data_IF_693519650207
#
_entry.id   IF_693519650207
#
_cell.length_a   1.000
_cell.length_b   1.000
_cell.length_c   1.000
_cell.angle_alpha   90.00
_cell.angle_beta   90.00
_cell.angle_gamma   90.00
#
_symmetry.space_group_name_H-M   'P 1'
#
loop_
_entity.id
_entity.type
_entity.pdbx_description
1 polymer ?
#
# COMPACT_ATOMS: atom_id res chain seq x y z
N UNK A 1 -6.53 24.42 12.36
CA UNK A 1 -5.75 24.68 11.48
C UNK A 1 -5.57 24.04 10.03
N UNK A 2 -6.20 23.04 9.48
CA UNK A 2 -6.77 22.46 7.91
C UNK A 2 -6.90 23.51 7.22
N UNK A 3 -7.94 24.72 7.64
CA UNK A 3 -9.06 25.62 7.08
C UNK A 3 -7.95 26.48 6.61
N UNK A 4 -7.05 27.18 7.19
CA UNK A 4 -6.43 28.08 7.06
C UNK A 4 -5.30 27.19 5.81
N UNK A 5 -5.05 26.07 5.90
CA UNK A 5 -3.89 25.55 4.92
C UNK A 5 -4.41 25.66 3.68
N UNK A 6 -5.88 25.37 3.42
CA UNK A 6 -6.44 25.34 2.15
C UNK A 6 -6.92 26.68 1.49
N UNK A 7 -7.05 27.73 2.94
CA UNK A 7 -7.43 28.52 2.22
C UNK A 7 -6.58 29.38 1.32
N UNK A 8 -5.00 29.63 1.63
CA UNK A 8 -3.97 29.93 1.08
C UNK A 8 -3.67 28.88 0.07
N UNK A 9 -4.00 27.67 -0.30
CA UNK A 9 -3.85 26.53 -1.47
C UNK A 9 -4.69 27.17 -2.47
N UNK A 10 -5.86 27.39 -2.18
CA UNK A 10 -7.24 27.55 -3.22
C UNK A 10 -6.81 29.23 -3.56
N UNK A 11 -6.21 29.81 -2.85
CA UNK A 11 -5.79 31.62 -3.53
C UNK A 11 -4.75 31.12 -4.18
N UNK A 12 -3.67 30.37 -4.33
CA UNK A 12 -2.89 30.14 -4.95
C UNK A 12 -2.98 29.18 -6.52
N UNK A 13 -4.87 28.72 -6.15
CA UNK A 13 -5.64 28.04 -7.53
C UNK A 13 -5.87 28.72 -8.47
N UNK A 14 -6.38 29.93 -7.81
CA UNK A 14 -7.72 31.08 -8.89
C UNK A 14 -6.90 32.03 -9.18
N UNK A 15 -5.19 32.15 -9.25
CA UNK A 15 -4.48 32.84 -10.11
C UNK A 15 -4.21 31.97 -11.42
N UNK A 16 -5.29 32.13 -12.50
CA UNK A 16 -5.00 32.66 -13.44
C UNK A 16 -6.58 32.81 -14.44
N UNK A 17 -6.25 33.78 -15.18
CA UNK A 17 -6.97 34.53 -16.26
C UNK A 17 -6.15 34.59 -17.09
N UNK A 18 -6.59 33.81 -18.62
CA UNK A 18 -6.73 34.31 -19.96
C UNK A 18 -4.90 33.70 -20.51
N UNK A 19 -5.38 33.04 -21.90
CA UNK A 19 -4.05 33.26 -22.79
C UNK A 19 -3.46 34.33 -22.78
N UNK A 20 -1.62 33.86 -22.74
CA UNK A 20 -0.59 34.62 -23.35
C UNK A 20 0.60 33.67 -23.11
N UNK A 21 1.00 33.18 -24.36
CA UNK A 21 2.68 33.26 -24.42
C UNK A 21 3.39 32.88 -23.61
N UNK A 22 4.58 31.68 -23.46
CA UNK A 22 6.04 32.17 -23.56
C UNK A 22 5.96 31.08 -21.76
N UNK A 23 6.21 30.00 -21.74
CA UNK A 23 7.52 28.87 -21.13
C UNK A 23 7.75 29.39 -19.76
N UNK A 24 7.71 30.41 -18.84
CA UNK A 24 8.16 31.02 -17.69
C UNK A 24 7.24 30.59 -16.22
N UNK A 25 6.72 29.33 -16.50
CA UNK A 25 5.59 29.31 -15.33
C UNK A 25 5.86 28.00 -14.75
N UNK A 26 7.26 26.86 -15.46
CA UNK A 26 7.25 25.68 -14.45
C UNK A 26 8.09 25.70 -13.19
N UNK A 27 8.33 27.07 -13.45
CA UNK A 27 10.14 26.93 -12.26
C UNK A 27 9.49 27.13 -10.63
N UNK A 28 8.28 27.56 -10.24
CA UNK A 28 7.98 27.25 -8.84
C UNK A 28 7.47 26.52 -8.51
N UNK A 29 7.03 25.42 -8.99
CA UNK A 29 5.83 24.30 -8.42
C UNK A 29 7.44 22.94 -8.39
N UNK A 30 7.67 22.44 -7.37
CA UNK A 30 8.74 21.15 -7.51
C UNK A 30 8.30 20.08 -8.55
N UNK A 31 9.02 19.55 -9.67
CA UNK A 31 8.49 18.79 -10.54
C UNK A 31 7.79 17.50 -9.72
N UNK A 32 6.82 16.69 -10.64
CA UNK A 32 6.28 15.73 -9.78
C UNK A 32 6.70 14.44 -9.48
N UNK A 33 8.13 14.19 -10.19
CA UNK A 33 8.63 13.02 -9.76
C UNK A 33 9.52 13.51 -8.06
N UNK A 34 9.77 14.67 -8.15
CA UNK A 34 10.38 14.99 -6.43
C UNK A 34 9.13 14.93 -5.69
N UNK A 35 8.12 15.60 -5.92
CA UNK A 35 6.73 15.30 -5.06
C UNK A 35 6.77 14.06 -4.50
N UNK A 36 6.29 12.72 -5.54
CA UNK A 36 6.41 11.83 -5.55
C UNK A 36 7.44 11.02 -4.27
N UNK A 37 8.37 11.27 -4.66
CA UNK A 37 9.68 11.04 -3.77
C UNK A 37 9.66 11.30 -2.11
N UNK A 38 9.28 12.87 -2.08
CA UNK A 38 9.05 13.25 -0.80
C UNK A 38 7.81 12.45 -0.15
N UNK A 39 6.78 12.24 -1.14
CA UNK A 39 5.94 11.08 -0.28
C UNK A 39 6.16 9.89 -0.01
N UNK A 40 7.23 9.17 -1.10
CA UNK A 40 7.76 7.66 -0.36
C UNK A 40 8.19 7.94 0.82
N UNK A 41 9.14 9.14 0.86
CA UNK A 41 10.21 8.80 1.75
C UNK A 41 9.57 9.12 3.18
N UNK A 42 8.60 10.16 3.16
CA UNK A 42 7.53 10.44 4.19
C UNK A 42 6.70 10.08 4.84
N UNK A 43 5.50 9.88 4.14
CA UNK A 43 4.30 8.93 3.59
C UNK A 43 4.17 7.62 3.84
N UNK A 44 4.82 6.81 3.04
CA UNK A 44 5.34 5.76 2.51
C UNK A 44 5.75 4.82 3.70
N UNK A 45 6.87 5.37 4.24
CA UNK A 45 8.11 4.67 5.20
C UNK A 45 7.19 4.91 6.47
N UNK A 46 6.40 5.88 6.74
CA UNK A 46 6.18 5.70 8.56
C UNK A 46 4.38 4.68 8.40
N UNK A 47 3.99 4.45 7.06
CA UNK A 47 2.64 3.52 7.01
C UNK A 47 3.40 2.38 6.79
N UNK A 48 4.12 2.13 5.88
CA UNK A 48 5.35 0.86 6.49
C UNK A 48 5.84 0.21 7.74
N UNK A 49 6.15 0.99 8.55
CA UNK A 49 6.76 0.97 9.34
C UNK A 49 5.48 0.56 10.67
N UNK A 50 4.46 1.19 10.75
CA UNK A 50 3.95 1.08 11.35
C UNK A 50 2.78 -0.45 10.93
N UNK A 51 2.75 -0.98 9.94
CA UNK A 51 2.21 -1.93 9.37
C UNK A 51 3.01 -3.45 10.24
N UNK A 52 4.74 -2.68 9.77
CA UNK A 52 5.92 -3.90 10.12
C UNK A 52 5.56 -4.30 11.62
N UNK A 53 5.60 -3.10 12.57
CA UNK A 53 5.02 -3.36 13.84
C UNK A 53 3.72 -3.62 14.30
N UNK A 54 2.62 -2.99 14.42
CA UNK A 54 1.68 -3.60 14.98
C UNK A 54 0.70 -4.15 14.02
N UNK A 55 1.13 -4.60 12.97
CA UNK A 55 0.50 -5.58 11.73
C UNK A 55 -0.88 -4.72 11.47
N UNK A 56 -1.94 -5.53 11.46
CA UNK A 56 -3.06 -4.86 10.19
C UNK A 56 -4.19 -4.47 11.53
N UNK A 57 -4.81 -3.00 11.46
CA UNK A 57 -5.14 -2.51 12.45
C UNK A 57 -6.78 -2.49 12.08
N UNK A 58 -7.86 -1.62 13.12
CA UNK A 58 -8.91 -1.93 12.93
C UNK A 58 -9.33 -1.29 11.09
N UNK A 59 -10.77 -1.62 10.78
CA UNK A 59 -11.18 -1.01 9.55
C UNK A 59 -11.29 0.32 9.74
N UNK A 60 -11.72 0.93 11.07
CA UNK A 60 -12.37 2.39 11.33
C UNK A 60 -10.92 2.64 11.24
N UNK A 61 -9.76 2.19 11.84
CA UNK A 61 -8.42 2.88 11.48
C UNK A 61 -7.97 3.34 10.67
N UNK A 62 -7.78 2.22 9.51
CA UNK A 62 -7.69 1.94 8.40
C UNK A 62 -8.34 3.01 6.78
N UNK A 63 -9.46 3.03 8.01
CA UNK A 63 -10.63 4.28 6.80
C UNK A 63 -9.70 5.58 6.88
N UNK A 64 -9.29 5.99 8.22
CA UNK A 64 -8.90 6.58 8.79
C UNK A 64 -7.80 7.11 7.93
N UNK A 65 -6.56 6.48 8.11
CA UNK A 65 -5.98 6.33 7.02
C UNK A 65 -5.84 6.76 5.56
N UNK A 66 -6.66 6.11 5.29
CA UNK A 66 -6.46 6.08 3.69
C UNK A 66 -7.48 7.23 2.94
N UNK A 67 -8.05 7.71 3.94
CA UNK A 67 -8.64 9.65 4.26
C UNK A 67 -7.34 10.36 3.97
N UNK A 68 -6.69 10.23 4.91
CA UNK A 68 -5.40 11.69 5.31
C UNK A 68 -4.19 10.78 4.22
N UNK A 69 -4.31 9.62 3.84
CA UNK A 69 -3.27 9.28 2.37
C UNK A 69 -4.03 9.90 1.07
N UNK A 70 -5.30 9.74 0.63
CA UNK A 70 -6.39 10.40 0.11
C UNK A 70 -5.99 12.18 -0.11
N UNK A 71 -5.91 12.81 1.22
CA UNK A 71 -5.48 14.06 1.08
C UNK A 71 -4.15 14.72 0.74
N UNK A 72 -3.44 14.00 1.42
CA UNK A 72 -1.93 14.22 1.21
C UNK A 72 -1.40 13.88 -0.48
N UNK A 73 -2.23 12.81 -1.15
CA UNK A 73 -2.06 12.19 -2.54
C UNK A 73 -2.60 14.19 -3.71
N UNK A 74 -3.86 14.17 -3.29
CA UNK A 74 -4.29 15.16 -3.44
C UNK A 74 -3.84 16.94 -3.49
N UNK A 75 -3.12 16.42 -2.22
CA UNK A 75 -2.45 18.33 -2.68
C UNK A 75 -1.07 17.64 -3.19
N UNK A 76 -0.40 16.94 -3.17
CA UNK A 76 0.49 16.30 -4.16
C UNK A 76 0.05 16.50 -5.48
N UNK A 77 -0.77 16.28 -6.14
CA UNK A 77 -0.98 16.49 -7.27
C UNK A 77 -2.23 17.67 -7.72
N UNK A 78 -2.42 18.72 -6.57
CA UNK A 78 -2.88 19.72 -6.78
C UNK A 78 -4.23 19.34 -7.50
N UNK A 79 -5.10 18.21 -7.33
CA UNK A 79 -6.49 18.14 -7.57
C UNK A 79 -7.44 18.70 -6.47
N UNK A 80 -8.44 19.07 -6.98
CA UNK A 80 -9.93 19.35 -6.46
C UNK A 80 -10.06 18.68 -5.04
N UNK A 81 -11.10 19.11 -4.20
CA UNK A 81 -11.30 18.25 -2.84
C UNK A 81 -12.18 17.50 -3.22
N UNK A 82 -13.08 18.03 -4.35
CA UNK A 82 -14.00 16.69 -4.55
C UNK A 82 -13.79 15.40 -5.62
N UNK A 83 -12.66 15.63 -6.23
CA UNK A 83 -12.08 14.79 -7.05
C UNK A 83 -12.33 13.36 -6.68
N UNK A 84 -12.61 12.13 -7.63
CA UNK A 84 -12.76 11.00 -6.79
C UNK A 84 -11.91 10.49 -6.28
N UNK A 85 -11.95 9.55 -5.47
CA UNK A 85 -10.60 8.62 -4.78
C UNK A 85 -10.11 7.72 -5.60
N UNK A 86 -11.13 7.06 -6.67
CA UNK A 86 -10.55 6.03 -7.17
C UNK A 86 -9.65 7.02 -8.26
N UNK A 87 -9.67 7.86 -9.05
CA UNK A 87 -9.46 8.38 -9.98
C UNK A 87 -7.91 8.92 -9.51
N UNK A 88 -7.71 9.66 -7.90
CA UNK A 88 -6.42 10.01 -6.86
C UNK A 88 -5.27 8.88 -7.27
N UNK A 89 -5.50 7.90 -6.82
CA UNK A 89 -5.37 6.53 -6.75
C UNK A 89 -4.34 5.79 -7.93
N UNK A 90 -5.39 5.90 -9.24
CA UNK A 90 -4.98 5.43 -10.31
C UNK A 90 -3.99 6.76 -11.23
N UNK A 91 -4.34 8.00 -11.12
CA UNK A 91 -3.76 8.90 -11.62
C UNK A 91 -2.10 8.85 -10.76
N UNK A 92 -1.91 8.76 -9.36
CA UNK A 92 -0.67 8.69 -8.79
C UNK A 92 0.10 7.27 -9.10
N UNK A 93 -0.30 6.41 -9.55
CA UNK A 93 0.05 5.20 -9.16
C UNK A 93 0.56 4.70 -7.87
N UNK A 94 -0.30 5.34 -6.84
CA UNK A 94 -0.09 5.01 -5.53
C UNK A 94 -0.51 3.54 -4.72
N UNK A 95 -0.47 2.62 -4.44
CA UNK A 95 -1.18 1.76 -3.81
C UNK A 95 -2.03 2.44 -2.27
N UNK A 96 -3.04 1.25 -2.27
CA UNK A 96 -3.61 1.65 -0.95
C UNK A 96 -3.24 1.55 0.15
N UNK A 97 -3.98 1.65 1.34
CA UNK A 97 -3.05 0.77 2.80
C UNK A 97 -2.78 -0.17 2.78
N UNK A 98 -3.98 -0.67 2.40
CA UNK A 98 -4.20 -2.31 2.56
C UNK A 98 -3.61 -2.72 1.32
N UNK A 99 -3.38 -2.22 0.03
CA UNK A 99 -1.79 -2.85 -0.92
C UNK A 99 -1.10 -2.78 -0.21
N UNK A 100 -0.62 -1.89 0.23
CA UNK A 100 0.83 -1.14 1.31
C UNK A 100 1.05 -2.32 2.53
N UNK A 101 -0.22 -2.94 3.20
CA UNK A 101 0.16 -3.53 4.22
C UNK A 101 0.21 -4.92 3.56
N UNK A 102 -0.31 -5.53 2.71
CA UNK A 102 -0.29 -7.18 1.97
C UNK A 102 1.09 -7.01 1.73
N UNK A 103 1.48 -5.60 0.37
CA UNK A 103 2.74 -5.70 0.11
C UNK A 103 3.91 -6.15 1.13
N UNK A 104 3.57 -5.40 2.36
CA UNK A 104 4.97 -5.65 3.26
C UNK A 104 5.02 -6.84 4.11
N UNK A 105 4.17 -7.36 4.39
CA UNK A 105 3.65 -8.46 4.62
C UNK A 105 4.22 -9.80 3.69
N UNK A 106 3.43 -9.81 2.59
CA UNK A 106 4.27 -11.03 2.06
C UNK A 106 5.56 -10.64 1.46
N UNK A 107 6.75 -9.35 1.71
CA UNK A 107 8.00 -9.00 1.65
C UNK A 107 8.89 -9.64 2.88
N UNK A 108 8.23 -9.40 4.18
CA UNK A 108 8.39 -9.87 5.22
C UNK A 108 8.34 -11.55 5.40
N UNK A 109 7.35 -12.09 4.95
CA UNK A 109 7.06 -13.91 4.60
C UNK A 109 8.58 -14.41 3.93
N UNK A 110 8.32 -13.44 2.66
CA UNK A 110 9.90 -14.14 2.19
C UNK A 110 10.86 -13.67 1.93
N UNK A 111 11.23 -12.88 3.37
CA UNK A 111 12.62 -12.54 3.88
C UNK A 111 13.16 -13.35 5.20
N UNK A 112 11.89 -13.46 5.67
CA UNK A 112 12.36 -14.76 7.07
C UNK A 112 11.37 -15.83 6.63
N UNK A 113 12.18 -17.24 6.94
CA UNK A 113 11.85 -18.13 6.75
C UNK A 113 11.27 -19.14 8.22
N UNK A 114 11.71 -17.67 9.10
CA UNK A 114 11.37 -18.39 10.75
C UNK A 114 9.62 -18.39 10.85
N UNK A 115 8.79 -17.80 9.65
CA UNK A 115 7.25 -17.71 10.19
C UNK A 115 7.08 -18.61 9.07
N UNK A 116 7.66 -19.33 8.38
CA UNK A 116 7.39 -20.32 7.16
C UNK A 116 7.38 -21.88 7.82
N UNK A 117 6.88 -22.18 8.65
CA UNK A 117 6.65 -23.72 9.32
C UNK A 117 5.27 -24.63 8.09
N UNK A 118 6.46 -25.21 7.33
CA UNK A 118 5.73 -25.52 6.02
C UNK A 118 4.95 -27.59 6.74
N UNK A 119 3.88 -27.60 6.08
CA UNK A 119 3.20 -28.56 6.75
C UNK A 119 3.64 -30.11 5.81
N UNK A 120 4.73 -30.67 6.65
CA UNK A 120 5.23 -31.39 6.34
C UNK A 120 4.90 -33.02 6.37
N UNK A 121 4.24 -32.88 5.29
CA UNK A 121 3.16 -34.52 5.72
C UNK A 121 4.17 -35.64 4.78
N UNK A 122 4.52 -37.09 5.41
CA UNK A 122 4.88 -38.09 4.73
C UNK A 122 4.72 -38.39 3.36
N UNK A 123 3.18 -38.04 3.17
CA UNK A 123 2.46 -38.47 1.88
C UNK A 123 2.35 -37.01 1.17
N UNK A 124 3.01 -36.87 -0.59
CA UNK A 124 2.98 -36.11 -1.17
C UNK A 124 1.23 -35.42 -1.19
N UNK A 125 0.78 -34.52 -0.50
CA UNK A 125 -1.03 -33.97 -0.35
C UNK A 125 -0.96 -33.08 -1.21
N UNK A 126 -2.09 -32.38 -1.50
CA UNK A 126 -2.22 -31.41 -3.15
C UNK A 126 -1.80 -30.09 -2.04
N UNK A 127 -1.90 -29.93 -0.99
CA UNK A 127 -1.24 -28.61 0.29
C UNK A 127 0.41 -28.70 0.34
N UNK A 128 1.05 -30.01 0.00
CA UNK A 128 2.62 -29.74 0.08
C UNK A 128 3.15 -29.34 -1.55
N UNK A 129 2.31 -29.58 -2.44
CA UNK A 129 2.81 -29.58 -3.76
C UNK A 129 2.31 -27.95 -4.45
N UNK A 130 1.47 -27.19 -3.14
CA UNK A 130 0.92 -25.76 -3.26
C UNK A 130 2.12 -25.19 -2.53
N UNK A 131 2.85 -25.78 -1.38
CA UNK A 131 3.49 -24.57 -0.19
C UNK A 131 3.18 -24.15 0.36
N UNK A 132 1.59 -24.81 0.87
CA UNK A 132 1.08 -24.36 2.07
C UNK A 132 1.80 -24.22 3.03
N UNK A 133 1.88 -22.93 4.09
CA UNK A 133 2.33 -22.83 5.48
C UNK A 133 1.14 -23.00 6.00
N UNK A 134 1.32 -23.70 7.16
CA UNK A 134 0.62 -24.33 8.67
C UNK A 134 0.22 -22.58 8.85
N UNK A 135 -1.25 -22.73 9.15
CA UNK A 135 -2.06 -21.56 9.34
C UNK A 135 -2.22 -21.48 11.39
N UNK A 136 -1.83 -20.48 11.40
CA UNK A 136 -2.10 -20.38 13.33
C UNK A 136 -3.47 -19.66 13.62
N UNK A 137 -4.01 -20.07 14.27
CA UNK A 137 -5.46 -19.35 14.22
C UNK A 137 -5.63 -19.43 16.08
N UNK A 138 -5.24 -18.50 16.43
CA UNK A 138 -5.28 -17.94 18.16
C UNK A 138 -7.15 -17.41 18.15
N UNK A 139 -7.48 -17.99 19.23
CA UNK A 139 -8.94 -17.30 19.28
C UNK A 139 -9.27 -16.23 19.95
N UNK A 140 -8.16 -14.98 19.55
CA UNK A 140 -7.70 -13.56 20.41
C UNK A 140 -7.53 -13.08 19.15
N UNK A 141 -8.86 -12.05 18.92
CA UNK A 141 -8.65 -11.00 17.76
C UNK A 141 -7.19 -10.06 17.80
N UNK A 142 -6.63 -9.82 18.86
CA UNK A 142 -5.29 -8.81 18.76
C UNK A 142 -4.54 -9.79 18.32
N UNK A 143 -4.42 -11.11 18.50
CA UNK A 143 -3.36 -12.21 17.93
C UNK A 143 -3.61 -12.30 16.29
N UNK A 144 -4.88 -12.40 15.56
CA UNK A 144 -5.15 -12.95 14.30
C UNK A 144 -4.45 -12.06 13.39
N UNK A 145 -4.24 -10.39 14.15
CA UNK A 145 -3.95 -9.47 13.35
C UNK A 145 -2.57 -9.53 13.10
N UNK A 146 -1.63 -10.23 13.89
CA UNK A 146 -0.38 -10.23 14.19
C UNK A 146 0.42 -10.80 13.00
N UNK A 147 1.42 -10.54 12.55
CA UNK A 147 2.15 -11.10 11.02
C UNK A 147 2.43 -12.66 11.53
N UNK A 148 2.83 -13.20 12.30
CA UNK A 148 2.59 -14.30 12.76
C UNK A 148 1.58 -15.08 12.55
N UNK A 149 0.21 -15.03 12.14
CA UNK A 149 -1.45 -15.51 12.35
C UNK A 149 -1.64 -15.08 10.83
N UNK A 150 -1.58 -13.97 10.37
CA UNK A 150 -1.97 -13.48 9.27
C UNK A 150 -1.00 -13.54 7.89
N UNK A 151 0.32 -13.46 7.93
CA UNK A 151 1.25 -13.70 7.25
C UNK A 151 1.10 -15.06 6.31
N UNK A 152 1.21 -16.44 7.27
CA UNK A 152 0.73 -17.66 6.63
C UNK A 152 -0.04 -17.92 5.66
N UNK A 153 -1.55 -16.58 5.93
CA UNK A 153 -2.60 -16.69 5.29
C UNK A 153 -2.77 -16.05 4.25
N UNK A 154 -2.20 -15.29 4.17
CA UNK A 154 -1.62 -13.76 3.14
C UNK A 154 -0.76 -14.76 1.95
N UNK A 155 0.40 -15.34 2.44
CA UNK A 155 1.80 -15.98 1.88
C UNK A 155 0.98 -17.71 1.19
N UNK A 156 0.24 -17.94 1.60
CA UNK A 156 -0.40 -18.96 0.78
C UNK A 156 -1.27 -18.65 -0.59
N UNK A 157 -1.78 -17.67 -0.48
CA UNK A 157 -2.87 -17.31 -1.77
C UNK A 157 -1.79 -16.53 -2.49
N UNK A 158 -0.56 -16.08 -2.80
CA UNK A 158 0.34 -16.08 -3.26
C UNK A 158 0.81 -17.20 -4.66
N UNK A 159 0.45 -16.38 -5.59
CA UNK A 159 1.08 -17.74 -6.89
C UNK A 159 2.39 -18.08 -6.30
N UNK A 160 3.03 -19.40 -7.07
CA UNK A 160 4.41 -19.68 -7.31
C UNK A 160 4.96 -19.43 -7.80
N UNK A 161 4.47 -18.60 -8.87
CA UNK A 161 5.61 -18.06 -9.95
C UNK A 161 5.88 -17.01 -9.00
N UNK A 162 5.63 -16.21 -8.32
CA UNK A 162 6.10 -14.79 -7.31
C UNK A 162 7.09 -15.47 -6.12
N UNK A 163 6.24 -16.22 -5.51
CA UNK A 163 7.22 -17.65 -4.49
C UNK A 163 9.06 -17.83 -5.06
N UNK A 164 9.03 -17.77 -6.63
CA UNK A 164 10.20 -18.74 -6.54
C UNK A 164 10.93 -17.76 -7.44
N UNK A 165 10.30 -16.45 -7.50
CA UNK A 165 11.62 -15.44 -7.91
C UNK A 165 12.41 -14.66 -6.52
N UNK A 166 13.75 -14.18 -7.05
CA UNK A 166 14.62 -13.65 -6.98
C UNK A 166 14.08 -12.43 -5.93
N UNK A 167 14.12 -12.37 -4.75
CA UNK A 167 13.89 -10.87 -3.66
C UNK A 167 14.19 -9.84 -4.63
N UNK A 168 14.80 -9.46 -5.28
CA UNK A 168 15.30 -8.25 -5.82
C UNK A 168 14.17 -7.98 -6.65
N UNK A 169 14.20 -9.19 -7.60
CA UNK A 169 12.72 -9.08 -8.81
C UNK A 169 10.90 -8.79 -8.19
N UNK A 170 11.27 -9.48 -7.05
CA UNK A 170 9.87 -9.89 -5.89
C UNK A 170 9.22 -8.13 -5.90
N UNK A 171 9.90 -7.61 -5.51
CA UNK A 171 9.39 -5.86 -5.40
C UNK A 171 8.78 -5.45 -6.81
N UNK A 172 9.33 -5.55 -7.48
CA UNK A 172 8.69 -4.70 -8.98
C UNK A 172 7.32 -6.15 -9.32
N UNK A 173 7.52 -7.20 -9.33
CA UNK A 173 6.33 -8.28 -9.42
C UNK A 173 4.74 -8.23 -8.67
N UNK A 174 5.66 -8.42 -7.45
CA UNK A 174 4.56 -8.03 -6.13
C UNK A 174 3.34 -6.76 -6.16
N UNK A 175 4.05 -5.65 -6.72
CA UNK A 175 3.40 -4.40 -7.07
C UNK A 175 2.66 -4.56 -8.14
N UNK A 176 3.03 -4.73 -9.10
CA UNK A 176 2.13 -5.39 -10.35
C UNK A 176 0.73 -6.22 -9.82
N UNK A 177 1.01 -7.31 -9.62
CA UNK A 177 0.47 -8.21 -9.02
C UNK A 177 -1.05 -7.72 -7.73
N UNK A 178 -0.40 -7.00 -7.45
CA UNK A 178 -1.43 -6.70 -6.23
C UNK A 178 -2.33 -5.74 -7.13
N UNK A 179 -1.68 -4.68 -7.89
CA UNK A 179 -2.72 -3.99 -8.80
C UNK A 179 -3.46 -4.80 -9.57
N UNK A 180 -3.09 -5.60 -10.43
CA UNK A 180 -3.90 -6.20 -11.07
C UNK A 180 -4.82 -7.07 -10.63
N UNK A 181 -4.71 -7.60 -9.44
CA UNK A 181 -6.03 -8.81 -8.71
C UNK A 181 -7.07 -8.22 -7.89
N UNK A 182 -6.81 -7.14 -7.41
CA UNK A 182 -7.69 -5.81 -6.53
C UNK A 182 -7.92 -6.39 -5.41
N UNK A 183 -6.66 -7.35 -4.59
CA UNK A 183 -6.57 -8.23 -3.54
C UNK A 183 -6.77 -7.56 -2.30
N UNK A 184 -6.93 -6.88 -2.11
CA UNK A 184 -7.45 -5.70 -0.48
C UNK A 184 -8.86 -6.33 -0.55
N UNK A 185 -10.08 -6.13 -1.34
CA UNK A 185 -11.13 -6.52 -1.14
C UNK A 185 -11.74 -7.88 -0.30
N UNK A 186 -10.82 -9.22 -0.40
CA UNK A 186 -11.12 -10.48 0.32
C UNK A 186 -10.60 -10.29 1.48
N UNK A 187 -9.74 -9.50 1.96
CA UNK A 187 -9.03 -9.65 3.48
C UNK A 187 -9.85 -8.75 4.36
N UNK A 188 -11.04 -7.73 3.94
CA UNK A 188 -11.42 -6.98 4.92
C UNK A 188 -12.52 -7.07 5.70
N UNK A 189 -12.88 -8.83 5.00
CA UNK A 189 -14.06 -9.26 5.56
C UNK A 189 -13.71 -10.11 7.17
#
# INVERSE_FOLDING_TARGET
>A
MLRRAWAILTELVQQDPEEDEGNHKNDELPPTRTLKTVYFALTESVINYGFVVWGKTSLTTLSKLQVAQKWIIKIMLFKQIRYSSELVFRDSKILYPEQLYLKSLIRFMMKYELYKEYLQHGQNTRSAAHAKVKLQSPRRTACQSHVYCIGPKVYTDVPNSIKRLRYSTVKKELTRWIIDSQYAINYVI
#
